data_IF_676685141964
#
_entry.id   IF_676685141964
#
_cell.length_a   1.000
_cell.length_b   1.000
_cell.length_c   1.000
_cell.angle_alpha   90.00
_cell.angle_beta   90.00
_cell.angle_gamma   90.00
#
_symmetry.space_group_name_H-M   'P 1'
#
loop_
_entity.id
_entity.type
_entity.pdbx_description
1 polymer ?
#
# COMPACT_ATOMS: atom_id res chain seq x y z
N UNK A 1 -2.61 0.93 8.79
CA UNK A 1 -2.50 0.39 7.46
C UNK A 1 -3.00 -0.44 6.66
N UNK A 2 -4.16 -0.91 7.19
CA UNK A 2 -5.73 -1.51 6.56
C UNK A 2 -6.75 -0.16 5.49
N UNK A 3 -6.47 0.89 6.58
CA UNK A 3 -7.11 2.23 6.38
C UNK A 3 -6.49 2.76 5.24
N UNK A 4 -5.39 3.01 5.06
CA UNK A 4 -4.24 3.41 3.92
C UNK A 4 -4.39 2.67 2.31
N UNK A 5 -4.52 1.29 2.71
CA UNK A 5 -4.61 0.52 1.60
C UNK A 5 -6.14 0.91 0.81
N UNK A 6 -6.93 0.84 1.83
CA UNK A 6 -8.58 0.63 1.01
C UNK A 6 -8.54 2.23 0.72
N UNK A 7 -7.94 3.31 1.31
CA UNK A 7 -7.99 4.46 0.85
C UNK A 7 -7.37 4.89 -0.33
N UNK A 8 -6.11 3.81 -0.68
CA UNK A 8 -5.46 4.38 -1.83
C UNK A 8 -6.51 3.51 -3.21
N UNK A 9 -7.09 2.46 -2.96
CA UNK A 9 -8.33 1.45 -3.76
C UNK A 9 -9.28 2.66 -4.00
N UNK A 10 -10.11 3.59 -3.11
CA UNK A 10 -11.11 4.52 -3.45
C UNK A 10 -10.98 5.29 -4.05
N UNK A 11 -9.73 6.02 -3.88
CA UNK A 11 -9.14 7.24 -4.90
C UNK A 11 -9.37 6.80 -6.53
N UNK A 12 -9.21 5.58 -7.23
CA UNK A 12 -9.44 5.27 -8.38
C UNK A 12 -10.40 4.24 -8.36
N UNK A 13 -10.97 3.94 -7.61
CA UNK A 13 -12.21 3.33 -8.00
C UNK A 13 -13.19 4.10 -9.24
N UNK A 14 -13.24 3.19 -10.34
CA UNK A 14 -13.93 3.28 -11.87
C UNK A 14 -12.67 4.31 -12.35
N UNK A 15 -11.85 4.42 -11.93
CA UNK A 15 -11.18 5.26 -12.78
C UNK A 15 -10.83 4.12 -13.79
N UNK A 16 -10.42 4.48 -15.49
CA UNK A 16 -9.44 4.04 -16.70
C UNK A 16 -7.91 4.24 -15.89
N UNK A 17 -6.48 3.58 -16.47
CA UNK A 17 -5.60 3.87 -16.32
C UNK A 17 -5.16 5.40 -16.71
N UNK A 18 -5.60 5.56 -18.34
CA UNK A 18 -5.17 6.98 -18.85
C UNK A 18 -5.77 7.44 -17.96
N UNK A 19 -6.95 7.42 -17.30
CA UNK A 19 -7.79 8.90 -16.54
C UNK A 19 -6.56 9.37 -15.42
N UNK A 20 -5.79 8.32 -14.24
CA UNK A 20 -4.96 8.08 -13.49
C UNK A 20 -3.79 8.60 -14.16
N UNK A 21 -2.94 8.32 -14.80
CA UNK A 21 -1.87 8.68 -15.45
C UNK A 21 -1.58 10.24 -15.94
N UNK A 22 -2.98 11.10 -16.19
CA UNK A 22 -3.37 12.41 -15.89
C UNK A 22 -3.76 13.26 -14.69
N UNK A 23 -4.47 12.68 -13.91
CA UNK A 23 -4.91 13.13 -13.01
C UNK A 23 -3.92 13.17 -11.80
N UNK A 24 -2.76 14.52 -11.63
CA UNK A 24 -2.23 14.24 -10.71
C UNK A 24 -2.39 14.35 -9.32
N UNK A 25 -3.70 14.78 -8.81
CA UNK A 25 -4.12 15.04 -7.44
C UNK A 25 -4.66 13.47 -6.76
N UNK A 26 -4.62 12.62 -8.00
CA UNK A 26 -5.46 11.37 -7.37
C UNK A 26 -4.16 10.53 -7.27
N UNK A 27 -3.08 10.56 -8.36
CA UNK A 27 -1.49 10.43 -8.04
C UNK A 27 -1.26 10.42 -7.11
N UNK A 28 -1.28 11.82 -6.59
CA UNK A 28 -0.74 12.13 -5.47
C UNK A 28 -1.27 11.50 -4.04
N UNK A 29 -2.89 11.82 -4.20
CA UNK A 29 -3.66 11.05 -3.07
C UNK A 29 -2.85 9.66 -2.72
N UNK A 30 -3.06 8.90 -3.94
CA UNK A 30 -2.39 7.48 -4.04
C UNK A 30 -1.51 7.25 -3.26
N UNK A 31 -0.20 8.25 -3.85
CA UNK A 31 0.92 7.93 -2.99
C UNK A 31 1.36 8.40 -1.75
N UNK A 32 0.34 8.92 -1.25
CA UNK A 32 0.40 9.71 0.28
C UNK A 32 -0.13 8.40 0.87
N UNK A 33 -0.90 7.48 0.60
CA UNK A 33 -1.70 6.47 1.24
C UNK A 33 -0.83 5.35 1.13
N UNK A 34 0.00 5.15 0.21
CA UNK A 34 1.31 4.19 -0.15
C UNK A 34 2.67 4.35 0.75
N UNK A 35 2.30 5.79 0.98
CA UNK A 35 3.58 6.01 2.28
C UNK A 35 3.73 5.73 3.19
N UNK A 36 2.15 6.39 3.97
CA UNK A 36 1.11 5.96 4.79
C UNK A 36 1.38 4.13 5.48
N UNK A 37 0.78 3.52 4.43
CA UNK A 37 0.63 2.30 4.42
C UNK A 37 2.34 1.81 4.35
N UNK A 38 3.36 2.03 4.11
CA UNK A 38 4.52 1.46 4.19
C UNK A 38 5.31 1.82 5.76
N UNK A 39 5.13 2.94 5.81
CA UNK A 39 5.32 3.34 6.96
C UNK A 39 4.80 2.55 8.69
N UNK A 40 3.65 2.13 8.45
CA UNK A 40 2.35 1.63 9.53
C UNK A 40 3.40 0.18 9.16
N UNK A 41 3.70 -0.50 8.29
CA UNK A 41 4.51 -1.40 7.97
C UNK A 41 5.92 -1.86 8.72
N UNK A 42 6.33 -0.49 8.74
CA UNK A 42 7.56 -0.24 9.35
C UNK A 42 7.71 -0.42 10.92
N UNK A 43 6.36 0.47 11.14
CA UNK A 43 6.44 0.23 12.92
C UNK A 43 6.02 -1.13 13.12
N UNK A 44 4.92 -1.65 12.49
CA UNK A 44 4.61 -3.05 13.02
C UNK A 44 5.70 -3.94 12.95
N UNK A 45 6.47 -4.17 11.95
CA UNK A 45 7.70 -5.50 11.76
C UNK A 45 8.78 -4.63 13.01
N UNK A 46 8.84 -3.45 13.48
CA UNK A 46 9.89 -3.29 14.61
C UNK A 46 9.19 -3.32 15.70
N UNK A 47 7.77 -3.35 16.23
CA UNK A 47 6.94 -3.36 17.32
C UNK A 47 7.08 -5.11 18.00
N UNK A 48 6.11 -6.02 16.53
CA UNK A 48 5.94 -7.18 16.80
C UNK A 48 6.42 -8.04 15.80
N UNK A 49 7.70 -8.24 15.72
CA UNK A 49 8.45 -9.24 15.22
C UNK A 49 8.20 -10.82 14.92
N UNK A 50 7.92 -11.11 16.12
CA UNK A 50 7.33 -12.45 15.88
C UNK A 50 6.06 -13.07 15.14
N UNK A 51 5.07 -11.77 15.32
CA UNK A 51 3.83 -11.94 14.75
C UNK A 51 4.07 -11.67 13.37
N UNK A 52 5.21 -11.00 13.04
CA UNK A 52 5.41 -10.40 11.11
C UNK A 52 5.89 -12.15 10.93
N UNK A 53 6.51 -12.88 11.69
CA UNK A 53 7.19 -14.32 11.87
C UNK A 53 5.75 -15.09 11.13
N UNK A 54 4.91 -15.23 11.75
CA UNK A 54 3.97 -15.82 12.06
C UNK A 54 3.04 -15.69 10.86
N UNK A 55 2.71 -14.58 10.35
CA UNK A 55 1.81 -14.48 9.06
C UNK A 55 3.27 -13.67 7.82
N UNK A 56 4.13 -14.83 7.15
CA UNK A 56 4.61 -14.35 6.06
C UNK A 56 4.26 -14.63 5.18
N UNK A 57 2.84 -14.83 4.96
CA UNK A 57 1.81 -14.37 3.82
C UNK A 57 1.99 -12.98 3.39
N UNK A 58 1.73 -12.54 4.42
CA UNK A 58 1.62 -10.91 3.76
C UNK A 58 2.96 -10.59 3.53
N UNK A 59 3.00 -9.64 3.06
CA UNK A 59 4.30 -8.72 1.88
C UNK A 59 5.07 -8.01 2.78
N UNK A 60 5.09 -7.73 4.08
CA UNK A 60 5.98 -6.96 4.44
C UNK A 60 6.81 -6.33 4.67
N UNK A 61 7.91 -6.93 3.95
CA UNK A 61 9.28 -6.60 3.07
C UNK A 61 9.07 -5.81 2.22
N UNK A 62 8.10 -6.42 1.23
CA UNK A 62 7.74 -5.29 -0.06
C UNK A 62 7.09 -3.98 0.13
N UNK A 63 6.05 -4.02 1.34
CA UNK A 63 5.10 -2.75 1.72
C UNK A 63 6.22 -1.66 2.27
N UNK A 64 7.17 -2.36 3.13
CA UNK A 64 8.23 -1.76 3.58
C UNK A 64 9.33 -0.85 2.73
N UNK A 65 9.55 -1.29 1.48
CA UNK A 65 10.34 -1.86 0.20
C UNK A 65 9.78 -0.20 -0.44
N UNK A 66 8.85 -0.52 -1.17
CA UNK A 66 7.83 0.42 -1.50
C UNK A 66 7.96 1.79 -0.97
N UNK A 67 7.61 1.97 0.23
CA UNK A 67 7.90 3.35 0.96
C UNK A 67 9.25 3.97 0.75
N UNK A 68 10.27 3.22 0.97
CA UNK A 68 11.45 3.73 0.89
C UNK A 68 11.61 4.14 -0.76
N UNK A 69 11.34 3.27 -1.78
CA UNK A 69 11.11 3.58 -3.13
C UNK A 69 11.02 5.11 -3.60
N UNK A 70 9.45 5.17 -2.79
CA UNK A 70 8.22 6.28 -2.68
C UNK A 70 9.55 7.58 -2.31
N UNK A 71 9.86 7.57 -0.96
CA UNK A 71 10.08 8.46 -0.44
C UNK A 71 11.90 9.08 -1.05
N UNK A 72 12.39 7.95 -1.21
CA UNK A 72 13.74 8.53 -2.00
C UNK A 72 13.69 8.96 -3.32
N UNK A 73 12.63 8.17 -4.04
CA UNK A 73 12.60 8.66 -5.39
C UNK A 73 11.99 10.22 -5.92
N UNK A 74 12.99 11.12 -5.68
CA UNK A 74 12.50 12.26 -6.06
C UNK A 74 12.49 12.93 -7.29
N UNK A 75 12.76 12.22 -8.22
CA UNK A 75 12.70 12.42 -9.50
C UNK A 75 11.93 11.91 -10.98
N UNK A 76 11.30 10.27 -10.31
CA UNK A 76 10.74 9.65 -11.42
C UNK A 76 10.17 8.59 -10.08
N UNK A 77 8.84 8.74 -9.95
CA UNK A 77 8.09 8.07 -9.60
C UNK A 77 6.95 7.73 -10.81
N UNK A 78 7.14 6.32 -11.44
CA UNK A 78 6.67 5.50 -12.05
C UNK A 78 4.93 5.26 -11.97
N UNK A 79 4.16 5.95 -11.85
CA UNK A 79 2.57 6.30 -11.88
C UNK A 79 2.34 4.73 -12.73
N UNK A 80 2.34 4.06 -13.30
CA UNK A 80 2.10 2.99 -14.11
C UNK A 80 2.34 1.23 -13.29
N UNK A 81 3.59 1.74 -12.48
CA UNK A 81 3.84 0.94 -11.35
C UNK A 81 3.01 1.13 -10.00
N UNK A 82 2.70 2.57 -10.10
CA UNK A 82 2.07 2.63 -8.54
C UNK A 82 0.45 2.17 -8.93
N UNK A 83 -0.17 2.58 -10.25
CA UNK A 83 -1.39 1.63 -10.83
C UNK A 83 -1.53 0.72 -10.30
N UNK A 84 -0.81 -0.44 -10.91
CA UNK A 84 -0.86 -1.95 -11.07
C UNK A 84 -0.57 -2.30 -9.24
N UNK A 85 -0.17 -1.55 -9.20
CA UNK A 85 -0.03 -1.85 -7.03
C UNK A 85 -1.11 -1.64 -6.77
N UNK A 86 -1.79 -0.77 -6.84
CA UNK A 86 -2.87 -0.34 -6.20
C UNK A 86 -4.34 -1.08 -6.95
N UNK A 87 -4.39 -1.70 -7.80
CA UNK A 87 -5.07 -2.45 -8.66
C UNK A 87 -4.90 -4.11 -8.43
N UNK A 88 -3.71 -4.43 -8.60
CA UNK A 88 -3.18 -6.17 -8.35
C UNK A 88 -3.22 -6.50 -7.19
N UNK A 89 -2.16 -5.18 -6.34
CA UNK A 89 -1.67 -6.01 -5.51
C UNK A 89 -2.35 -6.03 -4.14
N UNK A 90 -2.90 -4.64 -3.54
CA UNK A 90 -3.46 -4.25 -2.87
C UNK A 90 -4.86 -4.39 -2.35
N UNK A 91 -5.84 -5.29 -3.09
CA UNK A 91 -7.04 -5.94 -2.89
C UNK A 91 -6.69 -7.52 -2.22
N UNK A 92 -5.82 -7.93 -2.68
CA UNK A 92 -5.08 -9.29 -1.90
C UNK A 92 -4.81 -8.99 -0.57
N UNK A 93 -3.86 -7.62 -0.35
CA UNK A 93 -2.98 -7.43 0.98
C UNK A 93 -4.38 -7.03 2.08
N UNK A 94 -5.20 -6.26 1.54
CA UNK A 94 -6.80 -5.53 2.26
C UNK A 94 -7.46 -6.81 3.16
N UNK A 95 -7.52 -7.73 2.06
CA UNK A 95 -8.20 -9.33 2.51
C UNK A 95 -7.53 -9.63 3.30
N UNK A 96 -6.22 -10.42 3.16
CA UNK A 96 -5.22 -10.38 4.24
C UNK A 96 -5.41 -9.52 5.82
N UNK A 97 -5.49 -8.42 5.53
CA UNK A 97 -5.49 -7.47 6.50
C UNK A 97 -6.90 -7.46 7.48
N UNK A 98 -7.86 -7.52 7.00
CA UNK A 98 -8.96 -7.70 7.28
C UNK A 98 -9.34 -9.36 7.78
N UNK A 99 -8.43 -10.33 7.52
CA UNK A 99 -8.85 -11.89 8.39
C UNK A 99 -7.89 -11.90 9.68
N UNK A 100 -6.65 -11.02 9.19
CA UNK A 100 -6.12 -10.80 10.58
C UNK A 100 -6.81 -9.89 11.59
N UNK A 101 -7.49 -8.89 11.63
CA UNK A 101 -8.35 -8.49 12.40
C UNK A 101 -9.05 -8.71 13.11
N UNK A 102 -9.69 -10.14 11.90
CA UNK A 102 -11.07 -10.67 12.45
C UNK A 102 -10.50 -11.68 13.38
N UNK A 103 -8.94 -12.40 13.50
CA UNK A 103 -8.69 -13.18 14.61
C UNK A 103 -8.64 -13.05 15.50
N UNK A 104 -8.76 -11.30 15.64
CA UNK A 104 -7.60 -10.59 16.91
C UNK A 104 -8.80 -9.88 17.90
N UNK A 105 -9.77 -10.35 17.49
CA UNK A 105 -11.02 -10.01 18.14
C UNK A 105 -12.00 -11.24 19.23
#
# INVERSE_FOLDING_TARGET
MHEAATDARSFVQGMAVEDFLKDRRTQQAVVMSLLILGEATTKVMAAYPDDVARYPHIPWRQMRGMRNRIAHGYFEINYGIVWRTVEEALPALIAQLEHLLQRSS
#
